data_IF_518291371849
#
_entry.id   IF_518291371849
#
_cell.length_a   1.000
_cell.length_b   1.000
_cell.length_c   1.000
_cell.angle_alpha   90.00
_cell.angle_beta   90.00
_cell.angle_gamma   90.00
#
_symmetry.space_group_name_H-M   'P 1'
#
loop_
_entity.id
_entity.type
_entity.pdbx_description
1 polymer ?
#
# COMPACT_ATOMS: atom_id res chain seq x y z
N UNK A 1 6.17 -1.87 3.83
CA UNK A 1 6.78 -3.06 3.52
C UNK A 1 7.95 -2.75 2.22
N UNK A 2 8.77 -3.85 1.71
CA UNK A 2 9.15 -3.52 0.34
C UNK A 2 9.14 -4.92 -0.20
N UNK A 3 9.06 -5.68 -1.32
CA UNK A 3 9.47 -6.84 -1.98
C UNK A 3 10.82 -6.94 -2.33
N UNK A 4 11.41 -8.02 -2.46
CA UNK A 4 12.77 -8.13 -2.52
C UNK A 4 13.07 -7.80 -3.93
N UNK A 5 14.42 -7.28 -4.42
CA UNK A 5 14.62 -6.83 -5.78
C UNK A 5 14.10 -7.64 -6.99
N UNK A 6 13.71 -6.65 -8.11
CA UNK A 6 13.14 -7.98 -9.32
C UNK A 6 14.14 -8.39 -10.10
N UNK A 7 14.36 -9.58 -10.25
CA UNK A 7 15.33 -10.21 -11.15
C UNK A 7 14.78 -10.27 -13.10
N UNK A 8 13.91 -9.65 -13.16
CA UNK A 8 13.21 -9.26 -14.41
C UNK A 8 12.26 -7.88 -14.22
N UNK A 9 12.17 -7.58 -15.63
CA UNK A 9 10.91 -6.21 -15.73
C UNK A 9 9.58 -7.26 -15.22
N UNK A 10 8.76 -6.47 -14.28
CA UNK A 10 6.98 -6.98 -14.09
C UNK A 10 6.57 -5.83 -14.63
N UNK A 11 5.21 -6.24 -15.00
CA UNK A 11 4.02 -5.28 -15.71
C UNK A 11 3.25 -5.43 -14.77
N UNK A 12 2.74 -4.13 -14.64
CA UNK A 12 1.13 -3.93 -13.73
C UNK A 12 0.34 -3.47 -13.94
N UNK A 13 -0.67 -4.10 -14.90
CA UNK A 13 -1.92 -3.30 -15.44
C UNK A 13 -3.51 -3.38 -14.79
N UNK A 14 -3.67 -2.76 -14.75
CA UNK A 14 -4.95 -2.21 -13.78
C UNK A 14 -5.40 -2.01 -12.16
N UNK A 15 -6.44 -2.47 -11.51
CA UNK A 15 -6.09 -1.67 -10.46
C UNK A 15 -5.31 -2.30 -8.89
N UNK A 16 -4.82 -2.02 -8.26
CA UNK A 16 -3.99 -2.78 -7.36
C UNK A 16 -5.33 -2.67 -6.15
N UNK A 17 -5.15 -3.62 -5.20
CA UNK A 17 -6.22 -3.89 -4.01
C UNK A 17 -6.22 -3.75 -2.85
N UNK A 18 -6.16 -3.22 -2.13
CA UNK A 18 -5.90 -3.21 -0.67
C UNK A 18 -6.82 -3.93 -0.01
N UNK A 19 -6.87 -4.77 1.48
CA UNK A 19 -7.62 -5.26 2.61
C UNK A 19 -6.89 -4.56 3.26
N UNK A 20 -6.92 -4.07 4.67
CA UNK A 20 -6.28 -3.30 5.59
C UNK A 20 -6.91 -3.42 7.19
N UNK A 21 -6.14 -4.03 7.84
CA UNK A 21 -6.83 -3.56 9.18
C UNK A 21 -6.16 -2.98 10.08
N UNK A 22 -6.71 -1.79 10.67
CA UNK A 22 -6.28 -0.84 11.46
C UNK A 22 -6.92 -0.18 12.50
N UNK A 23 -6.47 0.13 13.66
CA UNK A 23 -7.02 1.04 14.19
C UNK A 23 -6.52 2.49 14.69
N UNK A 24 -6.82 3.59 15.13
CA UNK A 24 -6.82 4.80 15.50
C UNK A 24 -7.00 5.36 16.34
N UNK A 25 -6.40 5.88 17.51
CA UNK A 25 -5.74 6.46 18.51
C UNK A 25 -7.04 7.89 18.45
N UNK A 26 -7.68 8.16 17.55
CA UNK A 26 -8.64 9.72 17.42
C UNK A 26 -10.13 8.69 16.59
N UNK A 27 -10.92 9.48 16.93
CA UNK A 27 -12.37 8.97 15.99
C UNK A 27 -12.00 9.31 14.93
N UNK A 28 -11.36 10.17 14.24
CA UNK A 28 -11.31 10.41 12.83
C UNK A 28 -9.80 10.72 12.45
N UNK A 29 -9.26 10.08 11.40
CA UNK A 29 -7.79 9.71 11.03
C UNK A 29 -8.13 10.19 9.23
N UNK A 30 -6.86 10.44 8.01
CA UNK A 30 -6.69 9.83 7.37
C UNK A 30 -6.17 9.15 7.33
N UNK A 31 -6.21 8.20 6.14
CA UNK A 31 -5.59 6.73 5.45
C UNK A 31 -5.55 6.76 3.83
N UNK A 32 -3.94 7.32 3.96
CA UNK A 32 -3.26 7.35 2.37
C UNK A 32 -1.95 6.41 2.26
N UNK A 33 -2.51 5.14 0.77
CA UNK A 33 -1.24 4.58 0.62
C UNK A 33 -1.02 4.57 -0.56
N UNK A 34 0.29 4.53 -0.48
CA UNK A 34 0.87 4.19 -1.75
C UNK A 34 1.30 2.79 -2.38
N UNK A 35 1.75 2.47 -3.47
CA UNK A 35 2.75 2.17 -4.36
C UNK A 35 3.41 2.86 -4.57
N UNK A 36 5.28 2.34 -4.21
CA UNK A 36 6.35 2.77 -4.81
C UNK A 36 7.20 2.23 -5.54
N UNK A 37 8.17 2.52 -6.53
CA UNK A 37 9.32 1.79 -7.38
C UNK A 37 10.49 2.29 -5.92
N UNK A 38 11.31 1.08 -5.90
CA UNK A 38 12.73 1.93 -5.32
C UNK A 38 14.05 1.19 -5.74
N UNK A 39 15.07 2.09 -5.67
CA UNK A 39 15.01 2.92 -4.71
C UNK A 39 14.51 4.30 -5.33
N UNK A 40 13.83 5.06 -4.19
CA UNK A 40 13.46 6.54 -4.73
C UNK A 40 14.36 7.33 -5.04
N UNK A 41 13.94 7.76 -6.40
CA UNK A 41 15.25 8.55 -7.59
C UNK A 41 14.96 10.32 -7.54
N UNK A 42 14.01 10.48 -6.94
CA UNK A 42 13.33 12.22 -7.43
C UNK A 42 13.38 12.43 -8.84
N UNK A 43 13.07 11.47 -9.45
CA UNK A 43 13.12 11.73 -11.13
C UNK A 43 11.99 12.58 -11.19
N UNK A 44 11.91 13.51 -12.56
CA UNK A 44 11.08 13.98 -12.98
C UNK A 44 9.96 13.36 -13.72
N UNK A 45 10.04 12.54 -13.77
CA UNK A 45 9.15 10.86 -14.44
C UNK A 45 8.58 10.81 -13.14
N UNK A 46 6.90 10.77 -12.98
CA UNK A 46 6.41 10.20 -12.15
C UNK A 46 6.26 9.18 -11.81
N UNK A 47 6.27 8.33 -12.90
CA UNK A 47 6.27 6.61 -12.60
C UNK A 47 7.46 6.27 -12.68
N UNK A 48 8.58 6.51 -12.37
CA UNK A 48 10.00 6.00 -11.72
C UNK A 48 9.72 5.75 -10.57
N UNK A 49 9.01 6.31 -10.04
CA UNK A 49 9.09 6.65 -8.35
C UNK A 49 7.42 6.15 -7.78
N UNK A 50 6.48 6.37 -8.24
CA UNK A 50 5.19 6.52 -7.82
C UNK A 50 4.61 5.48 -8.91
N UNK A 51 4.59 4.37 -8.64
CA UNK A 51 3.16 3.17 -9.27
C UNK A 51 2.12 3.76 -8.90
N UNK A 52 1.21 3.65 -8.03
CA UNK A 52 -0.08 4.18 -7.07
C UNK A 52 -0.14 4.45 -6.78
N UNK A 53 -1.20 5.15 -6.25
CA UNK A 53 -2.29 5.31 -4.66
C UNK A 53 -3.10 5.07 -4.32
N UNK A 54 -3.78 5.62 -3.47
CA UNK A 54 -5.13 5.92 -3.18
C UNK A 54 -5.31 6.25 -1.33
N UNK A 55 -6.90 6.74 -1.28
CA UNK A 55 -6.88 7.17 -0.22
C UNK A 55 -8.02 6.13 0.66
N UNK A 56 -8.75 6.84 1.96
CA UNK A 56 -9.59 6.34 2.16
C UNK A 56 -10.01 6.90 3.81
N UNK A 57 -11.24 7.31 4.36
CA UNK A 57 -11.75 7.22 5.60
C UNK A 57 -11.62 6.30 6.05
N UNK A 58 -11.12 5.86 7.62
CA UNK A 58 -11.68 5.04 8.24
C UNK A 58 -12.73 5.16 8.69
N UNK A 59 -13.54 6.16 8.79
CA UNK A 59 -14.95 6.55 9.21
C UNK A 59 -15.97 5.69 7.97
N UNK A 60 -15.50 5.68 7.20
CA UNK A 60 -16.39 5.46 5.98
C UNK A 60 -16.10 3.21 6.24
N UNK A 61 -15.84 2.79 7.11
CA UNK A 61 -15.35 1.56 7.18
C UNK A 61 -16.66 0.86 6.96
N UNK A 62 -17.34 0.91 7.33
CA UNK A 62 -19.20 0.43 6.66
C UNK A 62 -19.94 0.87 5.59
N UNK A 63 -19.71 2.15 4.73
CA UNK A 63 -20.12 2.75 3.78
C UNK A 63 -19.77 3.73 3.23
N UNK A 64 -19.67 3.78 2.03
CA UNK A 64 -19.06 4.86 0.83
C UNK A 64 -19.79 5.93 1.31
N UNK A 65 -20.98 6.50 1.51
CA UNK A 65 -21.87 7.40 1.69
C UNK A 65 -22.22 8.24 3.01
N UNK A 66 -22.13 7.26 4.24
CA UNK A 66 -22.34 7.75 5.48
C UNK A 66 -20.90 7.11 5.79
N UNK A 67 -20.10 8.11 7.29
CA UNK A 67 -19.56 8.28 7.88
C UNK A 67 -19.65 7.93 9.29
N UNK A 68 -19.09 7.23 10.14
CA UNK A 68 -19.07 7.15 11.33
C UNK A 68 -18.04 7.52 12.47
N UNK A 69 -17.64 8.28 13.48
CA UNK A 69 -17.16 8.48 14.46
C UNK A 69 -15.89 6.56 14.88
N UNK A 70 -14.86 6.86 14.61
CA UNK A 70 -14.17 5.85 14.94
C UNK A 70 -14.18 5.42 16.43
N UNK A 71 -13.83 4.75 17.32
CA UNK A 71 -14.19 4.22 18.89
C UNK A 71 -12.41 3.94 18.41
N UNK A 72 -11.68 4.65 19.11
CA UNK A 72 -10.29 4.70 19.42
C UNK A 72 -9.79 3.52 19.91
N UNK A 73 -8.56 2.88 19.75
CA UNK A 73 -8.21 1.93 19.91
C UNK A 73 -8.67 0.48 18.93
N UNK A 74 -10.02 0.95 19.15
CA UNK A 74 -10.69 -0.53 17.90
C UNK A 74 -10.24 -0.85 17.07
N UNK A 75 -10.38 -2.20 16.39
CA UNK A 75 -9.99 -1.81 14.93
C UNK A 75 -10.73 -2.10 14.00
N UNK A 76 -10.71 -1.81 12.40
CA UNK A 76 -11.83 -1.72 11.66
C UNK A 76 -10.88 -2.45 10.30
N UNK A 77 -11.47 -3.13 9.63
CA UNK A 77 -11.47 -3.55 7.99
C UNK A 77 -12.01 -2.70 7.48
N UNK A 78 -10.78 -2.08 6.33
CA UNK A 78 -11.42 -1.77 4.94
C UNK A 78 -10.92 -2.42 3.94
N UNK A 79 -11.67 -2.03 3.05
CA UNK A 79 -11.02 -2.78 1.36
C UNK A 79 -11.37 -1.85 0.42
N UNK A 80 -10.39 -2.05 -0.35
CA UNK A 80 -10.12 -0.31 -1.51
C UNK A 80 -9.76 -0.70 -2.46
N UNK A 81 -9.76 0.01 -3.90
CA UNK A 81 -9.33 0.00 -4.57
C UNK A 81 -8.42 1.22 -5.18
N UNK A 82 -7.03 1.30 -5.52
CA UNK A 82 -6.06 2.27 -5.24
C UNK A 82 -6.46 2.79 -6.79
N UNK A 83 -6.07 3.76 -7.28
CA UNK A 83 -5.94 4.38 -8.90
C UNK A 83 -5.66 3.26 -9.31
N UNK A 84 -6.12 2.96 -10.56
CA UNK A 84 -5.59 2.08 -12.50
C UNK A 84 -4.76 2.59 -12.39
N UNK A 85 -3.47 2.20 -13.08
CA UNK A 85 -2.44 2.61 -14.10
C UNK A 85 -2.21 0.92 -14.22
N UNK A 86 -1.02 1.73 -15.64
CA UNK A 86 -0.51 0.58 -16.32
C UNK A 86 1.14 0.75 -16.39
N UNK A 87 1.98 0.09 -16.00
CA UNK A 87 3.65 0.34 -15.50
C UNK A 87 3.89 -1.13 -15.73
N UNK A 88 5.28 -0.94 -16.33
CA UNK A 88 6.37 -2.19 -15.82
C UNK A 88 7.35 -1.55 -15.33
N UNK A 89 7.25 -2.02 -13.99
CA UNK A 89 8.69 -2.11 -12.97
C UNK A 89 10.13 -2.30 -13.74
N UNK A 90 11.09 -1.83 -13.34
CA UNK A 90 12.07 -1.97 -14.06
C UNK A 90 12.81 -3.17 -13.21
N UNK A 91 13.90 -4.30 -13.58
CA UNK A 91 15.01 -5.16 -13.04
C UNK A 91 15.40 -4.10 -11.95
N UNK A 92 15.64 -5.16 -11.04
CA UNK A 92 16.53 -4.23 -9.57
C UNK A 92 15.76 -3.11 -9.00
N UNK A 93 14.94 -2.90 -9.54
CA UNK A 93 13.64 -2.06 -8.44
C UNK A 93 12.87 -2.78 -7.64
N UNK A 94 12.27 -2.30 -6.42
CA UNK A 94 11.92 -3.22 -5.42
C UNK A 94 10.06 -2.25 -5.35
N UNK A 95 8.89 -3.27 -5.20
CA UNK A 95 7.52 -2.17 -5.01
C UNK A 95 7.21 -2.54 -3.11
N UNK A 96 7.40 -1.14 -3.19
CA UNK A 96 7.10 -0.49 -1.80
C UNK A 96 5.58 -0.01 -1.32
N UNK A 97 5.03 -1.04 -0.12
CA UNK A 97 4.01 -0.87 0.52
C UNK A 97 4.17 0.82 1.38
N UNK A 98 3.69 1.66 1.08
CA UNK A 98 3.34 2.66 2.09
C UNK A 98 2.47 3.11 2.64
N UNK A 99 2.00 2.83 3.67
CA UNK A 99 0.59 3.17 4.44
C UNK A 99 1.04 4.39 5.47
N UNK A 100 0.42 5.60 5.63
CA UNK A 100 0.84 6.63 6.34
C UNK A 100 -0.98 7.32 6.70
N UNK A 101 -0.70 8.29 6.85
CA UNK A 101 -2.45 9.42 7.47
C UNK A 101 -1.86 10.37 6.70
N UNK A 102 -1.43 11.28 6.47
CA UNK A 102 -1.50 13.26 5.89
C UNK A 102 -0.79 12.36 4.58
N UNK A 103 -1.31 12.58 3.37
CA UNK A 103 -0.66 12.55 2.08
C UNK A 103 -0.63 14.77 2.04
N UNK A 104 0.97 15.17 2.11
CA UNK A 104 0.88 16.56 1.86
C UNK A 104 0.25 17.13 0.37
N UNK A 105 -0.27 16.36 -0.54
CA UNK A 105 -0.80 16.83 -1.90
C UNK A 105 -2.20 16.82 -1.63
N UNK A 106 -3.01 15.59 -1.00
CA UNK A 106 -4.07 15.54 -1.67
C UNK A 106 -5.10 14.74 0.43
N UNK A 107 -4.66 15.46 1.29
CA UNK A 107 -5.33 14.99 2.30
C UNK A 107 -5.41 16.30 3.25
N UNK A 108 -6.37 16.10 4.08
CA UNK A 108 -5.99 17.47 5.28
C UNK A 108 -4.97 17.42 6.13
N UNK A 109 -4.37 18.41 6.61
CA UNK A 109 -3.42 18.41 7.67
C UNK A 109 -3.67 19.11 9.19
N UNK A 110 -4.55 18.16 10.03
CA UNK A 110 -5.19 18.25 11.21
C UNK A 110 -3.67 18.26 11.77
N UNK A 111 -3.60 18.73 13.16
CA UNK A 111 -2.67 18.86 14.03
C UNK A 111 -2.15 17.73 14.29
N UNK A 112 -0.92 17.52 14.79
CA UNK A 112 -0.18 16.43 15.25
C UNK A 112 -0.61 15.74 16.39
N UNK A 113 -0.97 13.99 16.58
CA UNK A 113 -1.28 13.60 17.58
C UNK A 113 -2.02 12.17 16.96
N UNK A 114 -2.25 12.09 15.70
CA UNK A 114 -3.22 11.02 15.73
C UNK A 114 -1.98 9.43 15.08
N UNK A 115 -2.54 8.38 15.75
CA UNK A 115 -1.41 7.28 15.32
C UNK A 115 -2.41 5.86 14.58
N UNK A 116 -1.84 5.56 13.90
CA UNK A 116 -2.05 4.07 13.72
C UNK A 116 -1.98 3.20 13.70
N UNK A 117 -2.33 2.23 14.38
CA UNK A 117 -1.64 0.54 14.15
C UNK A 117 -2.42 0.13 13.20
N UNK A 118 -1.71 -0.70 12.69
CA UNK A 118 -2.08 -1.51 11.27
C UNK A 118 -1.71 -3.00 11.93
N UNK A 119 -2.63 -4.19 12.12
CA UNK A 119 -2.31 -5.40 11.88
C UNK A 119 -2.16 -5.99 10.39
N UNK A 120 -0.66 -6.37 10.78
CA UNK A 120 -0.10 -6.79 9.53
C UNK A 120 -0.51 -8.31 8.87
N UNK A 121 -0.91 -9.19 10.22
CA UNK A 121 -1.27 -10.64 9.82
C UNK A 121 -3.07 -10.46 8.56
N UNK A 122 -3.46 -9.17 9.45
CA UNK A 122 -4.85 -9.28 8.62
C UNK A 122 -4.68 -8.02 7.45
N UNK A 123 -3.58 -7.72 6.95
CA UNK A 123 -3.05 -6.90 6.22
C UNK A 123 -2.82 -7.13 4.70
N UNK A 124 -3.13 -7.07 3.75
CA UNK A 124 -3.24 -7.43 2.44
C UNK A 124 -3.03 -6.28 1.24
N UNK A 125 -2.24 -6.70 0.59
CA UNK A 125 -2.12 -5.77 -1.02
C UNK A 125 -2.65 -7.23 -2.11
N UNK A 126 -3.33 -6.97 -2.93
CA UNK A 126 -3.52 -7.50 -4.23
C UNK A 126 -3.18 -6.57 -5.58
N UNK A 127 -2.09 -6.95 -6.64
CA UNK A 127 -1.48 -6.18 -7.57
C UNK A 127 -1.52 -6.96 -8.85
N UNK A 128 -1.80 -6.39 -9.71
CA UNK A 128 -2.43 -6.53 -11.07
C UNK A 128 -1.67 -6.90 -12.18
N UNK A 129 -0.75 -7.89 -11.31
CA UNK A 129 0.11 -8.72 -12.34
C UNK A 129 -0.08 -9.03 -13.37
N UNK A 130 0.30 -8.45 -15.05
CA UNK A 130 0.31 -9.25 -16.18
C UNK A 130 0.45 -10.61 -16.61
N UNK A 131 0.09 -11.64 -16.61
CA UNK A 131 0.65 -12.85 -16.59
C UNK A 131 0.59 -13.75 -14.82
N UNK A 132 -0.25 -12.69 -14.35
CA UNK A 132 -0.29 -13.25 -12.84
C UNK A 132 0.81 -14.02 -11.93
N UNK A 133 0.72 -14.56 -10.83
CA UNK A 133 1.41 -14.77 -9.79
C UNK A 133 2.53 -15.54 -10.36
N UNK A 134 2.55 -16.16 -11.84
CA UNK A 134 3.50 -16.93 -12.45
C UNK A 134 4.51 -15.79 -12.51
N UNK A 135 3.95 -14.69 -13.06
CA UNK A 135 4.94 -13.75 -13.66
C UNK A 135 5.63 -13.03 -12.61
N UNK A 136 5.05 -12.76 -11.64
CA UNK A 136 5.17 -12.05 -10.38
C UNK A 136 6.17 -13.34 -9.34
N UNK A 137 6.48 -13.90 -9.25
CA UNK A 137 7.26 -14.82 -9.06
C UNK A 137 8.46 -15.31 -9.87
N UNK A 138 8.36 -15.46 -10.85
CA UNK A 138 9.63 -15.33 -11.82
C UNK A 138 10.59 -14.03 -11.70
N UNK A 139 10.16 -13.13 -11.39
CA UNK A 139 10.52 -11.51 -11.08
C UNK A 139 10.84 -11.10 -9.63
N UNK A 140 10.86 -11.88 -9.04
CA UNK A 140 11.29 -11.93 -7.77
C UNK A 140 12.12 -13.19 -7.13
N UNK A 141 13.40 -12.48 -6.33
CA UNK A 141 14.21 -13.17 -5.84
C UNK A 141 13.60 -14.60 -5.00
N UNK A 142 13.37 -15.46 -4.92
CA UNK A 142 13.07 -16.58 -3.82
C UNK A 142 13.78 -16.21 -2.46
N UNK A 143 13.06 -15.40 -1.36
CA UNK A 143 13.98 -15.33 -0.32
C UNK A 143 14.38 -16.67 0.20
N UNK A 144 15.49 -17.29 0.24
CA UNK A 144 15.75 -18.65 1.16
C UNK A 144 15.70 -18.43 2.66
N UNK A 145 14.53 -18.57 2.97
CA UNK A 145 14.50 -18.88 4.50
C UNK A 145 15.50 -19.84 5.30
N UNK A 146 16.44 -19.19 5.85
CA UNK A 146 17.90 -19.66 6.40
C UNK A 146 16.92 -19.39 8.00
N UNK A 147 15.89 -20.50 7.96
CA UNK A 147 15.63 -20.11 10.11
C UNK A 147 16.00 -20.93 9.91
N UNK A 148 17.35 -20.66 10.89
CA UNK A 148 18.28 -21.06 11.56
C UNK A 148 17.77 -21.59 13.04
N UNK A 149 17.17 -22.96 13.09
CA UNK A 149 16.88 -23.03 14.86
C UNK A 149 17.64 -22.45 15.65
N UNK A 150 16.95 -21.90 16.85
CA UNK A 150 17.89 -22.27 18.21
C UNK A 150 18.11 -23.72 18.79
#
# INVERSE_FOLDING_TARGET
FATPALTGPLHLSGTAKLSIRLASNKPAANLSVWLVSLPWTDSKRITDDVITRGWADPQNHRSLTESEPLVPGQFYDLTFDLQPDDQIIAKGAKIGLMIFSSDRDFTLWPDPGTELTVDLDATSITLPVVGGQVAFMGSVTRAIETKSAP
#
